data_IF_537184160377
#
_entry.id   IF_537184160377
#
_cell.length_a   1.000
_cell.length_b   1.000
_cell.length_c   1.000
_cell.angle_alpha   90.00
_cell.angle_beta   90.00
_cell.angle_gamma   90.00
#
_symmetry.space_group_name_H-M   'P 1'
#
loop_
_entity.id
_entity.type
_entity.pdbx_description
1 polymer ?
#
# COMPACT_ATOMS: atom_id res chain seq x y z
N UNK A 1 -24.57 4.99 -6.03
CA UNK A 1 -24.39 5.17 -7.33
C UNK A 1 -24.87 3.56 -7.85
N UNK A 2 -25.86 4.02 -9.00
CA UNK A 2 -26.34 2.68 -9.89
C UNK A 2 -25.71 2.80 -11.13
N UNK A 3 -24.80 1.31 -11.05
CA UNK A 3 -24.09 1.20 -11.79
C UNK A 3 -24.22 -0.29 -12.89
N UNK A 4 -23.97 -0.21 -14.02
CA UNK A 4 -24.56 -1.70 -14.48
C UNK A 4 -23.17 -2.12 -14.93
N UNK A 5 -22.94 -3.33 -14.75
CA UNK A 5 -21.53 -3.86 -15.13
C UNK A 5 -21.82 -5.69 -15.34
N UNK A 6 -21.24 -5.96 -16.10
CA UNK A 6 -21.23 -7.18 -16.19
C UNK A 6 -20.43 -8.25 -15.23
N UNK A 7 -21.06 -8.99 -14.19
CA UNK A 7 -20.21 -9.90 -13.70
C UNK A 7 -20.05 -11.26 -14.03
N UNK A 8 -19.13 -12.43 -13.68
CA UNK A 8 -19.41 -13.99 -13.75
C UNK A 8 -19.87 -14.56 -12.59
N UNK A 9 -20.96 -14.90 -13.20
CA UNK A 9 -21.90 -15.45 -12.17
C UNK A 9 -21.43 -16.93 -11.60
N UNK A 10 -20.54 -17.24 -12.05
CA UNK A 10 -19.86 -18.47 -11.15
C UNK A 10 -18.55 -18.01 -9.88
N UNK A 11 -18.53 -16.86 -10.30
CA UNK A 11 -17.54 -15.99 -9.06
C UNK A 11 -18.47 -15.70 -8.14
N UNK A 12 -19.53 -14.55 -8.42
CA UNK A 12 -20.33 -14.41 -7.79
C UNK A 12 -20.95 -15.17 -6.70
N UNK A 13 -21.40 -16.50 -7.12
CA UNK A 13 -21.83 -17.81 -6.71
C UNK A 13 -21.23 -18.18 -5.75
N UNK A 14 -19.62 -18.33 -6.26
CA UNK A 14 -18.54 -18.65 -5.09
C UNK A 14 -18.68 -17.93 -4.12
N UNK A 15 -18.40 -16.14 -4.67
CA UNK A 15 -18.18 -15.17 -3.76
C UNK A 15 -19.23 -14.88 -2.66
N UNK A 16 -20.05 -15.32 -2.91
CA UNK A 16 -21.63 -14.74 -1.91
C UNK A 16 -21.50 -16.47 -1.05
N UNK A 17 -21.22 -17.66 -1.76
CA UNK A 17 -21.27 -18.59 -0.69
C UNK A 17 -19.70 -18.84 0.75
N UNK A 18 -18.69 -18.18 -0.15
CA UNK A 18 -17.56 -18.40 0.92
C UNK A 18 -17.81 -16.62 2.16
N UNK A 19 -18.60 -15.34 1.58
CA UNK A 19 -18.29 -14.68 2.26
C UNK A 19 -19.67 -14.70 3.15
N UNK A 20 -20.25 -15.57 2.67
CA UNK A 20 -22.24 -15.47 3.41
C UNK A 20 -22.96 -14.09 3.35
N UNK A 21 -22.74 -13.30 2.29
CA UNK A 21 -23.19 -12.28 2.19
C UNK A 21 -24.79 -12.82 1.26
N UNK A 22 -25.84 -12.11 1.17
CA UNK A 22 -27.19 -12.21 0.66
C UNK A 22 -27.34 -11.61 -0.72
N UNK A 23 -26.34 -10.70 -0.82
CA UNK A 23 -26.71 -10.28 -2.43
C UNK A 23 -25.21 -9.77 -3.20
N UNK A 24 -25.80 -9.66 -5.00
CA UNK A 24 -24.13 -9.51 -5.42
C UNK A 24 -24.13 -8.25 -5.15
N UNK A 25 -24.97 -6.96 -4.53
CA UNK A 25 -24.38 -5.89 -4.36
C UNK A 25 -23.27 -5.70 -3.16
N UNK A 26 -23.85 -6.62 -2.11
CA UNK A 26 -22.78 -6.84 -0.54
C UNK A 26 -21.39 -7.60 -1.18
N UNK A 27 -21.64 -8.38 -1.94
CA UNK A 27 -20.67 -9.07 -2.65
C UNK A 27 -19.41 -8.15 -3.24
N UNK A 28 -20.35 -6.92 -4.15
CA UNK A 28 -19.18 -5.99 -4.58
C UNK A 28 -18.70 -5.09 -3.76
N UNK A 29 -19.83 -4.74 -2.87
CA UNK A 29 -19.09 -4.34 -1.57
C UNK A 29 -18.27 -4.43 -1.04
N UNK A 30 -18.10 -5.51 -0.32
CA UNK A 30 -16.91 -6.20 0.50
C UNK A 30 -15.66 -5.97 -0.65
N UNK A 31 -15.65 -6.90 -1.65
CA UNK A 31 -14.31 -6.74 -2.56
C UNK A 31 -13.65 -5.57 -2.55
N UNK A 32 -14.75 -4.35 -2.61
CA UNK A 32 -14.10 -3.17 -3.28
C UNK A 32 -13.41 -2.44 -1.79
N UNK A 33 -14.44 -2.81 -0.25
CA UNK A 33 -13.23 -2.74 0.85
C UNK A 33 -12.09 -3.11 0.66
N UNK A 34 -11.99 -4.71 0.87
CA UNK A 34 -11.02 -5.17 0.86
C UNK A 34 -9.51 -4.71 -0.03
N UNK A 35 -10.05 -4.62 -1.69
CA UNK A 35 -9.28 -3.96 -2.83
C UNK A 35 -8.54 -2.85 -2.14
N UNK A 36 -9.38 -1.98 -1.72
CA UNK A 36 -9.25 -0.63 -0.81
C UNK A 36 -7.80 -1.03 0.07
N UNK A 37 -8.33 -1.94 1.45
CA UNK A 37 -7.05 -2.46 2.32
C UNK A 37 -5.83 -2.68 1.93
N UNK A 38 -6.27 -3.76 0.87
CA UNK A 38 -5.09 -4.55 0.64
C UNK A 38 -3.98 -3.53 -0.09
N UNK A 39 -4.91 -2.57 -1.02
CA UNK A 39 -3.94 -1.26 -1.67
C UNK A 39 -3.06 -0.41 -1.08
N UNK A 40 -3.95 0.26 0.33
CA UNK A 40 -3.57 0.67 1.14
C UNK A 40 -2.17 0.29 1.78
N UNK A 41 -2.35 -1.48 2.67
CA UNK A 41 -1.25 -2.09 2.96
C UNK A 41 0.05 -2.42 2.56
N UNK A 42 -0.09 -2.88 1.05
CA UNK A 42 0.97 -2.41 0.64
C UNK A 42 1.72 -1.29 -0.06
N UNK A 43 1.05 -0.23 0.56
CA UNK A 43 1.87 1.06 0.26
C UNK A 43 2.45 1.80 1.95
N UNK A 44 1.90 0.78 2.39
CA UNK A 44 2.52 0.96 3.76
C UNK A 44 4.11 0.47 4.23
N UNK A 45 4.24 -0.15 3.78
CA UNK A 45 6.04 -0.67 4.01
C UNK A 45 6.97 0.23 3.04
N UNK A 46 6.42 1.10 1.89
CA UNK A 46 7.15 2.09 1.24
C UNK A 46 6.98 2.81 2.18
N UNK A 47 6.29 3.71 2.45
CA UNK A 47 6.02 4.85 3.09
C UNK A 47 6.71 4.55 4.81
N UNK A 48 6.74 3.60 5.74
CA UNK A 48 6.88 3.10 6.90
C UNK A 48 9.06 3.16 6.45
N UNK A 49 9.51 2.44 5.75
CA UNK A 49 10.73 2.72 4.30
C UNK A 49 11.26 3.90 5.02
N UNK A 50 10.58 4.93 3.54
CA UNK A 50 11.29 6.32 3.63
C UNK A 50 11.07 6.80 4.57
N UNK A 51 10.09 6.91 5.77
CA UNK A 51 10.20 7.57 6.97
C UNK A 51 10.98 7.16 8.02
N UNK A 52 11.14 6.11 8.00
CA UNK A 52 12.68 5.38 9.04
C UNK A 52 13.84 5.37 8.61
N UNK A 53 14.24 5.64 7.00
CA UNK A 53 15.49 5.47 7.04
C UNK A 53 15.60 6.50 5.91
N UNK A 54 14.97 7.56 5.35
CA UNK A 54 15.82 8.94 4.97
C UNK A 54 15.18 10.51 5.60
N UNK A 55 14.17 10.11 6.57
CA UNK A 55 13.92 11.00 7.47
C UNK A 55 14.72 11.20 8.32
N UNK A 56 15.18 10.10 8.80
CA UNK A 56 15.87 9.95 9.96
C UNK A 56 17.62 9.35 9.81
N UNK A 57 18.02 10.39 9.18
CA UNK A 57 19.77 9.72 8.86
C UNK A 57 20.28 9.29 9.85
N UNK A 58 21.35 8.96 9.64
CA UNK A 58 22.19 7.90 10.91
C UNK A 58 22.70 8.74 11.03
N UNK A 59 22.94 9.51 12.11
CA UNK A 59 24.45 10.29 12.76
C UNK A 59 25.14 9.41 12.89
N UNK A 60 26.42 9.37 12.29
CA UNK A 60 27.81 8.63 12.50
C UNK A 60 28.43 9.73 13.37
N UNK A 61 28.45 9.03 15.10
CA UNK A 61 29.16 10.32 15.65
C UNK A 61 30.37 11.15 15.23
N UNK A 62 31.38 10.06 14.68
CA UNK A 62 32.59 10.69 13.95
C UNK A 62 32.52 11.00 12.26
N UNK A 63 31.07 11.27 11.50
CA UNK A 63 31.39 11.85 10.40
C UNK A 63 31.48 13.25 10.16
N UNK A 64 32.75 13.54 9.90
CA UNK A 64 32.92 14.80 9.45
C UNK A 64 32.57 15.11 8.11
N UNK A 65 31.53 15.45 7.21
CA UNK A 65 31.44 15.54 6.15
C UNK A 65 32.05 16.87 5.45
N UNK A 66 33.35 15.84 4.90
CA UNK A 66 34.34 17.20 4.19
C UNK A 66 33.45 17.42 2.58
N UNK A 67 33.68 18.65 2.51
CA UNK A 67 33.17 19.30 1.63
C UNK A 67 34.60 19.08 0.00
N UNK A 68 33.56 19.02 -1.12
CA UNK A 68 34.87 18.64 -2.24
C UNK A 68 36.02 19.56 -2.00
N UNK A 69 36.17 20.82 -1.38
CA UNK A 69 36.88 21.91 -1.17
C UNK A 69 37.90 21.16 -0.39
N UNK A 70 37.67 20.33 0.83
CA UNK A 70 38.63 20.03 1.75
C UNK A 70 39.70 18.75 0.92
N UNK A 71 38.76 17.83 -0.01
CA UNK A 71 39.19 16.76 -0.18
C UNK A 71 40.78 17.28 -1.77
N UNK A 72 40.23 18.28 -1.80
CA UNK A 72 41.67 18.60 -2.83
C UNK A 72 42.64 20.06 -2.05
N UNK A 73 42.52 20.41 -0.96
CA UNK A 73 43.23 21.01 -0.15
C UNK A 73 44.43 20.34 0.33
N UNK A 74 44.79 18.92 0.00
CA UNK A 74 45.96 18.37 0.52
C UNK A 74 46.42 18.20 -0.47
#
# INVERSE_FOLDING_TARGET
MRTNIVLDETLVKEAIRLTKTRSKREVIHLALQELVRLRREQQMPRRAFVNTYLQNPIQLPDFTPMTRDDIYAR
#
